data_IF_330800129990
#
_entry.id   IF_330800129990
#
_cell.length_a   1.000
_cell.length_b   1.000
_cell.length_c   1.000
_cell.angle_alpha   90.00
_cell.angle_beta   90.00
_cell.angle_gamma   90.00
#
_symmetry.space_group_name_H-M   'P 1'
#
loop_
_entity.id
_entity.type
_entity.pdbx_description
1 polymer ?
#
# COMPACT_ATOMS: atom_id res chain seq x y z
N UNK A 1 -6.43 -5.97 18.89
CA UNK A 1 -7.45 -6.33 17.33
C UNK A 1 -7.20 -6.04 16.21
N UNK A 2 -5.99 -5.73 15.89
CA UNK A 2 -5.29 -5.80 14.70
C UNK A 2 -4.45 -7.21 14.55
N UNK A 3 -4.47 -7.69 15.33
CA UNK A 3 -3.43 -8.58 15.40
C UNK A 3 -3.98 -10.29 14.58
N UNK A 4 -5.60 -9.87 14.76
CA UNK A 4 -6.40 -11.39 14.96
C UNK A 4 -6.71 -11.32 13.10
N UNK A 5 -6.34 -10.05 12.90
CA UNK A 5 -7.84 -10.07 11.19
C UNK A 5 -6.04 -10.39 10.53
N UNK A 6 -4.79 -10.13 10.98
CA UNK A 6 -3.36 -10.58 9.98
C UNK A 6 -3.32 -12.31 9.88
N UNK A 7 -3.69 -12.92 11.27
CA UNK A 7 -3.16 -14.69 11.35
C UNK A 7 -5.08 -15.16 10.77
N UNK A 8 -5.75 -14.65 10.41
CA UNK A 8 -7.05 -15.03 9.68
C UNK A 8 -6.86 -14.94 8.36
N UNK A 9 -5.75 -13.75 7.59
CA UNK A 9 -5.64 -13.94 6.18
C UNK A 9 -4.51 -14.75 5.99
N UNK A 10 -3.35 -14.95 6.82
CA UNK A 10 -2.26 -16.09 6.42
C UNK A 10 -2.82 -17.31 6.35
N UNK A 11 -3.81 -18.40 7.36
CA UNK A 11 -4.39 -19.35 6.75
C UNK A 11 -5.16 -19.67 5.02
N UNK A 12 -5.70 -18.41 4.67
CA UNK A 12 -5.76 -18.87 3.21
C UNK A 12 -5.06 -18.49 2.09
N UNK A 13 -3.30 -17.97 2.61
CA UNK A 13 -2.67 -18.46 1.96
C UNK A 13 -1.79 -19.61 1.75
N UNK A 14 -1.81 -20.39 2.19
CA UNK A 14 -1.83 -21.68 2.75
C UNK A 14 -2.58 -22.41 1.63
N UNK A 15 -4.02 -22.50 1.35
CA UNK A 15 -4.76 -23.13 0.60
C UNK A 15 -5.28 -22.57 -0.58
N UNK A 16 -4.44 -22.15 -1.17
CA UNK A 16 -4.43 -21.92 -3.02
C UNK A 16 -3.65 -23.37 -3.16
N UNK A 17 -4.15 -24.29 -3.56
CA UNK A 17 -3.78 -25.43 -4.48
C UNK A 17 -2.80 -24.74 -5.61
N UNK A 18 -1.17 -25.13 -4.82
CA UNK A 18 -0.07 -24.72 -5.57
C UNK A 18 -0.33 -25.06 -7.18
N UNK A 19 -0.89 -24.17 -8.04
CA UNK A 19 -0.96 -24.91 -9.34
C UNK A 19 0.44 -25.62 -9.59
N UNK A 20 0.47 -26.96 -10.59
CA UNK A 20 1.29 -27.82 -10.01
C UNK A 20 2.60 -26.63 -11.22
N UNK A 21 3.88 -26.82 -10.21
CA UNK A 21 5.18 -26.39 -11.32
C UNK A 21 5.07 -26.48 -12.28
N UNK A 22 4.98 -28.20 -12.69
CA UNK A 22 5.11 -28.29 -14.15
C UNK A 22 4.12 -27.64 -15.23
N UNK A 23 3.12 -27.20 -14.29
CA UNK A 23 1.95 -26.19 -15.10
C UNK A 23 3.09 -24.63 -15.40
N UNK A 24 3.31 -24.26 -14.12
CA UNK A 24 4.01 -23.20 -14.26
C UNK A 24 5.21 -22.88 -15.52
N UNK A 25 6.33 -24.11 -15.45
CA UNK A 25 7.29 -23.71 -15.99
C UNK A 25 6.44 -24.35 -17.54
N UNK A 26 5.49 -25.32 -18.41
CA UNK A 26 5.04 -25.18 -19.58
C UNK A 26 4.25 -23.73 -19.66
N UNK A 27 3.90 -23.09 -18.83
CA UNK A 27 3.26 -21.88 -19.50
C UNK A 27 4.24 -20.62 -19.51
N UNK A 28 5.30 -21.02 -18.93
CA UNK A 28 6.18 -19.89 -18.80
C UNK A 28 7.23 -20.10 -19.89
N UNK A 29 7.38 -21.11 -20.72
CA UNK A 29 8.08 -21.98 -21.58
C UNK A 29 9.28 -21.61 -21.24
N UNK A 30 9.94 -22.77 -19.77
CA UNK A 30 11.41 -22.57 -19.12
C UNK A 30 11.63 -23.80 -19.70
N UNK A 31 13.64 -23.72 -19.87
CA UNK A 31 14.32 -24.68 -20.29
C UNK A 31 14.61 -25.80 -19.30
N UNK A 32 14.14 -26.56 -19.01
CA UNK A 32 14.35 -27.87 -18.45
C UNK A 32 15.83 -27.87 -17.60
N UNK A 33 16.83 -27.32 -17.94
CA UNK A 33 18.27 -26.88 -17.80
C UNK A 33 18.49 -25.69 -16.92
N UNK A 34 17.89 -24.85 -17.14
CA UNK A 34 17.78 -24.04 -16.18
C UNK A 34 16.54 -24.03 -14.82
N UNK A 35 15.65 -24.83 -14.84
CA UNK A 35 14.61 -24.87 -14.01
C UNK A 35 14.71 -25.21 -12.55
N UNK A 36 14.54 -25.13 -11.68
CA UNK A 36 14.91 -25.92 -10.08
C UNK A 36 12.98 -26.57 -9.76
N UNK A 37 13.10 -27.10 -9.44
CA UNK A 37 11.37 -28.42 -10.08
C UNK A 37 11.35 -28.44 -8.40
N UNK A 38 12.15 -28.25 -7.68
CA UNK A 38 11.46 -29.15 -6.09
C UNK A 38 11.36 -27.86 -5.24
N UNK A 39 10.98 -26.79 -5.94
CA UNK A 39 10.59 -25.49 -5.08
C UNK A 39 11.03 -25.52 -3.59
N UNK A 40 11.10 -26.23 -2.72
CA UNK A 40 11.92 -26.38 -1.39
C UNK A 40 13.17 -26.30 -1.84
N UNK A 41 14.48 -24.94 -0.87
CA UNK A 41 15.73 -25.07 -1.49
C UNK A 41 16.10 -25.98 0.31
N UNK A 42 16.88 -27.20 0.35
CA UNK A 42 17.66 -28.02 1.39
C UNK A 42 18.59 -28.18 1.16
N UNK A 43 19.55 -28.72 2.27
CA UNK A 43 20.98 -29.39 1.95
C UNK A 43 20.45 -30.82 0.61
N UNK A 44 19.41 -31.41 0.50
CA UNK A 44 19.05 -32.51 -0.13
C UNK A 44 19.12 -31.73 -1.85
N UNK A 45 18.30 -30.37 -1.94
CA UNK A 45 17.81 -30.28 -3.04
C UNK A 45 18.65 -29.38 -3.60
N UNK A 46 19.58 -28.76 -3.03
CA UNK A 46 20.61 -27.74 -3.93
C UNK A 46 21.42 -28.16 -4.90
N UNK A 47 21.39 -29.60 -4.82
CA UNK A 47 22.08 -29.97 -6.02
C UNK A 47 21.94 -30.28 -7.14
N UNK A 48 20.64 -30.07 -7.17
CA UNK A 48 19.47 -29.88 -8.34
C UNK A 48 19.53 -28.26 -8.67
N UNK A 49 19.93 -27.40 -8.00
CA UNK A 49 19.92 -26.32 -8.83
C UNK A 49 20.66 -25.71 -9.93
N UNK A 50 20.76 -24.52 -10.07
CA UNK A 50 20.72 -24.40 -11.91
C UNK A 50 22.03 -23.26 -11.62
N UNK A 51 22.55 -23.73 -10.73
CA UNK A 51 24.24 -22.48 -10.63
C UNK A 51 24.56 -22.04 -11.78
N UNK A 52 24.84 -22.64 -12.84
CA UNK A 52 25.13 -21.74 -13.89
C UNK A 52 24.47 -20.99 -14.56
N UNK A 53 22.94 -20.87 -14.29
CA UNK A 53 21.89 -19.98 -15.55
C UNK A 53 21.94 -18.58 -14.52
N UNK A 54 21.84 -17.37 -15.02
CA UNK A 54 21.24 -15.91 -15.26
C UNK A 54 19.97 -16.22 -14.72
N UNK A 55 19.16 -16.61 -15.54
CA UNK A 55 17.73 -17.22 -15.62
C UNK A 55 17.78 -17.99 -14.74
N UNK A 56 16.51 -18.06 -14.07
CA UNK A 56 16.27 -19.45 -13.25
C UNK A 56 15.02 -19.33 -12.88
N UNK A 57 14.40 -20.43 -13.61
CA UNK A 57 12.66 -20.87 -13.53
C UNK A 57 12.62 -21.39 -12.21
N UNK A 58 12.09 -21.02 -11.02
CA UNK A 58 11.40 -21.51 -9.88
C UNK A 58 10.37 -20.88 -9.39
N UNK A 59 9.21 -22.02 -8.47
CA UNK A 59 8.23 -21.49 -7.51
C UNK A 59 9.50 -21.76 -6.21
N UNK A 60 10.49 -20.38 -5.73
CA UNK A 60 11.01 -20.78 -4.95
C UNK A 60 10.66 -20.49 -3.25
N UNK A 61 11.21 -21.94 -2.64
CA UNK A 61 10.52 -21.83 -1.14
C UNK A 61 11.78 -21.83 -0.28
N UNK A 62 12.43 -21.20 0.50
CA UNK A 62 13.51 -20.92 1.57
C UNK A 62 12.45 -20.64 3.01
N UNK A 63 12.71 -22.14 3.48
CA UNK A 63 12.41 -21.84 4.74
C UNK A 63 13.05 -22.24 6.10
N UNK A 64 12.39 -22.83 7.42
CA UNK A 64 13.20 -23.30 7.92
C UNK A 64 13.71 -24.70 8.26
N UNK A 65 13.82 -25.59 7.29
CA UNK A 65 14.01 -26.33 6.93
C UNK A 65 15.10 -26.45 6.04
N UNK A 66 15.73 -24.95 5.51
CA UNK A 66 16.99 -24.93 5.07
C UNK A 66 18.17 -24.58 5.63
N UNK A 67 19.24 -25.63 6.01
CA UNK A 67 20.05 -25.73 6.70
C UNK A 67 21.13 -25.12 5.96
N UNK A 68 21.24 -24.31 5.24
CA UNK A 68 21.90 -23.62 3.76
C UNK A 68 22.67 -22.35 5.12
N UNK A 69 24.19 -22.84 5.43
CA UNK A 69 24.71 -21.07 6.08
C UNK A 69 24.55 -20.33 4.93
N UNK A 70 24.52 -18.62 5.07
CA UNK A 70 24.62 -17.29 4.35
C UNK A 70 25.57 -18.00 3.20
N UNK A 71 26.45 -18.41 3.40
CA UNK A 71 27.45 -17.76 1.79
C UNK A 71 27.38 -19.09 1.43
N UNK A 72 26.95 -19.79 1.74
CA UNK A 72 26.31 -21.40 1.23
C UNK A 72 25.52 -21.20 0.16
N UNK A 73 24.40 -20.57 0.53
CA UNK A 73 23.20 -20.13 -0.48
C UNK A 73 23.51 -19.04 -0.82
N UNK A 74 24.53 -18.35 -0.71
CA UNK A 74 24.41 -17.23 -1.16
C UNK A 74 25.78 -17.32 -2.62
N UNK A 75 26.32 -18.30 -2.51
CA UNK A 75 27.57 -18.74 -3.24
C UNK A 75 26.74 -19.86 -4.47
N UNK A 76 25.23 -20.39 -3.85
CA UNK A 76 24.41 -21.01 -4.89
C UNK A 76 23.45 -19.91 -6.10
N UNK A 77 23.06 -18.53 -5.61
CA UNK A 77 22.59 -18.10 -6.29
C UNK A 77 23.45 -16.76 -6.89
N UNK A 78 24.78 -17.08 -6.79
CA UNK A 78 25.85 -16.10 -7.41
C UNK A 78 25.69 -15.55 -8.51
N UNK A 79 24.80 -16.66 -9.92
CA UNK A 79 25.14 -16.00 -10.60
C UNK A 79 23.55 -15.80 -11.28
N UNK A 80 22.90 -16.14 -10.76
CA UNK A 80 20.87 -15.67 -10.45
C UNK A 80 20.79 -13.76 -10.95
N UNK A 81 20.43 -13.62 -11.99
CA UNK A 81 19.90 -12.45 -12.17
C UNK A 81 18.87 -12.47 -12.44
N UNK A 82 17.71 -13.13 -12.87
CA UNK A 82 16.18 -13.63 -13.07
C UNK A 82 16.03 -14.58 -11.93
N UNK A 83 14.65 -14.62 -11.76
CA UNK A 83 13.90 -15.71 -11.17
C UNK A 83 12.66 -15.30 -12.02
N UNK A 84 12.38 -16.40 -12.80
CA UNK A 84 10.95 -16.52 -13.44
C UNK A 84 10.38 -17.61 -12.35
N UNK A 85 9.60 -16.87 -11.55
CA UNK A 85 8.09 -17.29 -10.81
C UNK A 85 7.90 -16.92 -9.24
N UNK A 86 7.57 -17.22 -8.17
CA UNK A 86 7.80 -16.77 -6.75
C UNK A 86 9.29 -17.22 -5.75
N UNK A 87 8.73 -16.12 -5.10
CA UNK A 87 9.85 -16.18 -4.14
C UNK A 87 9.23 -15.99 -2.75
N UNK A 88 9.49 -17.27 -1.81
CA UNK A 88 9.08 -17.17 -0.40
C UNK A 88 10.31 -17.12 0.61
N UNK A 89 10.63 -16.47 1.49
CA UNK A 89 11.47 -16.71 2.42
C UNK A 89 10.67 -16.42 3.92
N UNK A 90 10.34 -17.35 4.64
CA UNK A 90 9.90 -17.81 5.52
C UNK A 90 10.24 -18.41 6.83
N UNK A 91 10.14 -17.85 8.22
CA UNK A 91 10.70 -18.82 9.31
C UNK A 91 12.11 -18.95 9.31
N UNK A 92 12.73 -18.10 8.68
CA UNK A 92 14.35 -18.61 8.36
C UNK A 92 14.62 -17.86 9.36
N UNK A 93 16.27 -18.28 9.77
CA UNK A 93 17.25 -17.61 10.62
C UNK A 93 18.33 -16.84 9.99
N UNK A 94 18.04 -16.45 8.66
CA UNK A 94 19.14 -15.93 8.08
C UNK A 94 18.86 -14.01 8.56
N UNK A 95 20.03 -13.70 8.40
CA UNK A 95 20.10 -12.15 8.86
C UNK A 95 19.96 -11.23 8.07
N UNK A 96 19.97 -11.21 6.38
CA UNK A 96 19.57 -10.88 5.01
C UNK A 96 19.08 -11.36 4.26
N UNK A 97 18.11 -10.99 3.38
CA UNK A 97 18.10 -11.90 1.69
C UNK A 97 19.39 -11.09 1.06
N UNK A 98 20.39 -10.66 1.59
CA UNK A 98 21.70 -10.43 0.41
C UNK A 98 22.08 -11.51 -0.05
N UNK A 99 21.68 -12.75 -0.29
CA UNK A 99 22.25 -13.94 -0.79
C UNK A 99 21.30 -13.72 -2.19
N UNK A 100 20.19 -13.22 -2.91
CA UNK A 100 19.99 -12.50 -3.51
C UNK A 100 20.11 -11.27 -4.33
N UNK A 101 21.52 -10.18 -3.48
CA UNK A 101 22.20 -9.32 -3.86
C UNK A 101 22.32 -9.35 -5.49
N UNK A 102 22.70 -10.02 -6.50
CA UNK A 102 22.42 -10.20 -7.58
C UNK A 102 21.27 -10.40 -8.33
N UNK A 103 20.16 -10.80 -7.63
CA UNK A 103 18.66 -10.50 -8.05
C UNK A 103 18.36 -9.13 -8.67
N UNK A 104 18.06 -9.18 -9.94
CA UNK A 104 17.57 -7.72 -11.00
C UNK A 104 15.99 -7.73 -11.28
N UNK A 105 15.91 -9.22 -11.65
CA UNK A 105 14.31 -8.80 -11.59
C UNK A 105 13.33 -10.48 -11.18
N UNK A 106 11.91 -9.98 -10.64
CA UNK A 106 11.19 -11.23 -10.37
C UNK A 106 10.13 -11.19 -11.56
N UNK A 107 9.41 -12.68 -12.15
CA UNK A 107 8.54 -12.32 -13.16
C UNK A 107 7.75 -13.54 -12.32
N UNK A 108 6.85 -13.74 -11.99
CA UNK A 108 5.60 -14.36 -11.34
C UNK A 108 4.67 -15.05 -12.02
N UNK A 109 4.10 -16.02 -12.07
CA UNK A 109 2.77 -16.31 -12.08
C UNK A 109 1.74 -15.31 -12.08
N UNK A 110 0.52 -15.75 -12.87
CA UNK A 110 -0.46 -14.45 -12.84
C UNK A 110 -1.04 -14.01 -11.36
N UNK A 111 -1.16 -14.95 -10.58
CA UNK A 111 -1.40 -15.21 -8.85
C UNK A 111 -0.40 -15.03 -7.81
N UNK A 112 0.42 -15.30 -8.43
CA UNK A 112 1.84 -15.05 -7.37
C UNK A 112 2.50 -14.10 -7.08
N UNK A 113 3.11 -13.72 -5.86
CA UNK A 113 3.63 -13.12 -4.76
C UNK A 113 4.99 -12.92 -4.55
N UNK A 114 5.33 -12.36 -4.12
CA UNK A 114 6.78 -12.64 -3.59
C UNK A 114 7.10 -12.09 -1.88
N UNK A 115 7.28 -13.05 -0.96
CA UNK A 115 7.19 -12.72 -0.07
C UNK A 115 8.38 -13.30 1.14
N UNK A 116 8.40 -12.02 2.15
CA UNK A 116 9.89 -12.16 2.91
C UNK A 116 9.27 -12.01 4.16
N UNK A 117 8.48 -12.99 4.88
CA UNK A 117 8.01 -13.40 6.31
C UNK A 117 8.12 -13.63 7.30
N UNK A 118 7.79 -13.53 8.88
CA UNK A 118 8.21 -13.96 10.10
C UNK A 118 9.58 -14.60 9.88
N UNK A 119 10.78 -13.98 9.43
CA UNK A 119 12.28 -14.54 9.36
C UNK A 119 12.66 -13.29 10.58
N UNK A 120 12.28 -14.00 11.54
CA UNK A 120 12.80 -13.36 13.03
C UNK A 120 14.06 -12.62 12.87
N UNK A 121 14.98 -13.03 13.15
CA UNK A 121 16.57 -13.02 12.86
C UNK A 121 16.96 -11.96 11.65
N UNK A 122 15.92 -11.72 10.82
CA UNK A 122 16.54 -10.68 9.20
C UNK A 122 16.58 -9.40 9.72
N UNK A 123 17.36 -7.88 9.78
CA UNK A 123 17.69 -7.01 9.82
C UNK A 123 17.70 -6.69 8.55
N UNK A 124 18.20 -6.96 7.41
CA UNK A 124 17.88 -5.97 6.24
C UNK A 124 17.29 -6.97 5.25
N UNK A 125 16.86 -7.02 4.22
CA UNK A 125 16.36 -7.31 2.77
C UNK A 125 17.90 -7.61 1.98
N UNK A 126 18.18 -6.23 1.63
CA UNK A 126 19.36 -6.19 0.86
C UNK A 126 19.61 -6.67 -0.45
N UNK A 127 18.29 -6.46 -0.79
CA UNK A 127 18.21 -7.04 -2.70
C UNK A 127 18.24 -5.47 -3.34
N UNK A 128 20.13 -5.75 -3.23
CA UNK A 128 20.66 -4.40 -3.82
C UNK A 128 20.32 -3.95 -5.15
N UNK A 129 20.40 -5.04 -6.55
CA UNK A 129 19.66 -5.11 -7.83
C UNK A 129 19.03 -4.79 -8.45
N UNK A 130 17.85 -5.43 -6.99
CA UNK A 130 16.25 -5.51 -7.41
C UNK A 130 15.86 -4.21 -8.71
N UNK A 131 15.74 -4.82 -9.33
CA UNK A 131 14.29 -3.09 -10.24
C UNK A 131 13.66 -3.65 -10.76
N UNK A 132 13.05 -4.69 -10.92
CA UNK A 132 11.59 -5.16 -11.67
C UNK A 132 11.05 -6.07 -10.89
N UNK A 133 10.04 -5.95 -10.24
CA UNK A 133 9.00 -6.89 -9.91
C UNK A 133 7.89 -7.48 -10.79
N UNK A 134 7.52 -7.85 -11.40
CA UNK A 134 6.47 -8.46 -12.09
C UNK A 134 5.49 -9.26 -11.35
N UNK A 135 5.14 -9.13 -10.38
CA UNK A 135 3.68 -10.22 -9.79
C UNK A 135 2.82 -9.38 -9.17
N UNK A 136 2.03 -10.22 -8.91
CA UNK A 136 0.62 -9.87 -7.64
C UNK A 136 0.60 -8.78 -6.63
N UNK A 137 1.56 -9.21 -5.96
CA UNK A 137 2.11 -8.21 -4.54
C UNK A 137 3.48 -8.92 -4.54
N UNK A 138 3.95 -7.53 -3.66
CA UNK A 138 5.37 -8.13 -2.67
C UNK A 138 5.23 -7.55 -1.71
N UNK A 139 5.23 -8.48 -0.60
CA UNK A 139 4.90 -8.62 0.96
C UNK A 139 6.06 -9.02 1.90
N UNK A 140 6.06 -7.91 2.82
CA UNK A 140 7.43 -8.09 3.57
C UNK A 140 6.84 -7.87 5.44
N UNK A 141 6.49 -8.89 5.91
CA UNK A 141 5.41 -8.35 7.15
C UNK A 141 5.97 -9.97 8.32
N UNK A 142 5.96 -9.30 9.37
CA UNK A 142 6.48 -10.52 10.95
C UNK A 142 7.70 -10.39 11.07
N UNK A 143 8.64 -9.31 10.16
CA UNK A 143 10.27 -9.88 10.43
C UNK A 143 10.74 -8.71 11.68
N UNK A 144 11.29 -9.50 12.78
CA UNK A 144 11.01 -9.23 14.32
C UNK A 144 11.80 -7.97 14.44
N UNK A 145 13.18 -7.89 13.33
CA UNK A 145 14.27 -7.24 13.85
C UNK A 145 15.12 -6.58 12.83
N UNK A 146 13.79 -6.47 11.66
CA UNK A 146 14.02 -5.72 10.43
C UNK A 146 14.27 -4.44 10.75
N UNK A 147 15.48 -4.05 10.63
CA UNK A 147 15.46 -2.55 10.76
C UNK A 147 15.67 -1.92 9.42
N UNK A 148 15.54 -2.36 8.22
CA UNK A 148 15.44 -1.50 7.01
C UNK A 148 15.19 -2.32 5.53
N UNK A 149 14.94 -1.84 4.75
CA UNK A 149 14.73 -3.06 3.44
C UNK A 149 15.96 -2.96 2.79
N UNK A 150 16.62 -1.91 2.39
CA UNK A 150 17.65 -2.00 1.58
C UNK A 150 17.58 -2.52 0.25
N UNK A 151 16.58 -1.54 -0.78
CA UNK A 151 16.07 -2.02 -2.08
C UNK A 151 16.37 -0.68 -2.59
N UNK A 152 17.50 -0.11 -3.05
CA UNK A 152 17.67 1.32 -3.48
C UNK A 152 17.01 0.85 -5.40
N UNK A 153 17.01 0.07 -5.81
CA UNK A 153 16.99 0.33 -6.87
C UNK A 153 15.53 -0.59 -8.32
N UNK A 154 14.64 -0.34 -7.43
CA UNK A 154 13.16 -0.66 -7.70
C UNK A 154 12.56 -0.07 -8.75
N UNK A 155 12.53 -0.33 -9.81
CA UNK A 155 12.33 1.20 -10.96
C UNK A 155 10.86 0.73 -11.38
N UNK A 156 10.30 -0.46 -11.52
CA UNK A 156 9.10 -1.20 -12.15
C UNK A 156 8.60 -2.19 -11.83
N UNK A 157 7.15 -1.66 -11.18
CA UNK A 157 6.12 -2.98 -10.50
C UNK A 157 5.10 -3.31 -11.69
N UNK A 158 5.32 -4.39 -12.27
CA UNK A 158 3.66 -5.11 -13.14
C UNK A 158 2.91 -6.19 -12.62
N UNK A 159 1.64 -6.08 -12.90
CA UNK A 159 0.94 -7.72 -12.52
C UNK A 159 0.97 -8.16 -13.60
N UNK A 160 1.59 -9.34 -13.61
CA UNK A 160 1.15 -10.17 -14.88
C UNK A 160 0.06 -10.56 -15.09
N UNK A 161 -0.85 -10.97 -14.70
CA UNK A 161 -2.02 -10.96 -15.00
C UNK A 161 -2.84 -9.57 -15.89
N UNK A 162 -2.63 -8.87 -15.50
CA UNK A 162 -3.17 -7.60 -16.62
C UNK A 162 -1.84 -6.28 -16.11
N UNK A 163 -1.13 -5.58 -16.90
CA UNK A 163 -0.22 -4.90 -16.77
C UNK A 163 -0.96 -3.24 -16.49
N UNK A 164 -2.62 -3.21 -16.45
CA UNK A 164 -3.38 -2.01 -16.01
C UNK A 164 -3.50 -2.16 -14.39
N UNK A 165 -3.08 -3.42 -13.65
CA UNK A 165 -3.83 -3.72 -12.44
C UNK A 165 -2.32 -3.78 -11.42
N UNK A 166 -2.88 -2.74 -10.46
CA UNK A 166 -1.65 -2.59 -9.44
C UNK A 166 -1.46 -3.75 -8.69
N UNK A 167 0.46 -3.30 -8.39
CA UNK A 167 0.81 -4.68 -7.65
C UNK A 167 0.44 -4.31 -5.65
N UNK A 168 0.40 -5.51 -5.61
CA UNK A 168 -0.31 -4.93 -3.99
C UNK A 168 1.04 -4.82 -3.17
N UNK A 169 1.58 -4.01 -2.51
CA UNK A 169 2.67 -3.86 -1.96
C UNK A 169 2.10 -3.78 -0.10
N UNK A 170 3.04 -4.36 0.95
CA UNK A 170 2.55 -4.81 2.07
C UNK A 170 3.85 -4.62 2.86
N UNK A 171 4.71 -3.83 3.42
CA UNK A 171 6.09 -3.22 4.27
C UNK A 171 5.57 -3.01 5.67
N UNK A 172 6.15 -4.33 6.67
CA UNK A 172 6.50 -3.73 7.72
C UNK A 172 6.91 -4.54 8.64
N UNK A 173 7.53 -4.22 9.33
CA UNK A 173 7.97 -4.31 10.29
C UNK A 173 7.73 -4.77 12.17
N UNK A 174 8.05 -5.37 12.66
CA UNK A 174 7.53 -5.76 14.27
C UNK A 174 8.46 -4.64 15.08
N UNK A 175 9.65 -4.43 14.26
CA UNK A 175 10.45 -3.53 15.24
C UNK A 175 10.37 -1.86 15.40
N UNK A 176 9.95 -1.54 16.27
CA UNK A 176 9.96 -0.32 16.25
C UNK A 176 10.45 0.91 15.66
N UNK A 177 11.74 0.66 15.61
CA UNK A 177 12.49 1.34 14.75
C UNK A 177 13.08 1.08 13.03
N UNK A 178 12.26 0.21 12.87
CA UNK A 178 12.33 -0.23 11.53
C UNK A 178 12.07 1.27 10.16
N UNK A 179 12.58 1.48 9.45
CA UNK A 179 12.74 2.54 8.73
C UNK A 179 12.91 2.53 7.42
N UNK A 180 12.15 3.44 6.36
CA UNK A 180 12.16 3.39 5.10
C UNK A 180 13.12 4.62 4.97
N UNK A 181 14.24 4.51 3.65
CA UNK A 181 15.12 5.80 3.26
C UNK A 181 14.05 5.88 2.18
N UNK A 182 14.38 7.54 2.29
CA UNK A 182 13.17 8.56 0.99
C UNK A 182 13.35 8.02 -0.37
N UNK A 183 14.85 7.30 -0.36
CA UNK A 183 14.67 7.03 -1.99
C UNK A 183 14.22 5.85 -2.18
N UNK A 184 13.63 4.86 -1.18
CA UNK A 184 12.90 3.81 -1.53
C UNK A 184 11.68 4.51 -1.20
N UNK A 185 11.41 4.96 -0.43
CA UNK A 185 9.80 5.36 -0.71
C UNK A 185 9.81 6.14 -2.00
N UNK A 186 10.39 7.45 -2.79
CA UNK A 186 10.26 7.86 -3.81
C UNK A 186 10.05 6.64 -4.96
N UNK A 187 10.63 6.04 -5.12
CA UNK A 187 10.75 4.78 -5.81
C UNK A 187 9.11 4.18 -5.91
N UNK A 188 8.57 3.96 -4.43
CA UNK A 188 7.51 2.75 -4.51
C UNK A 188 6.06 4.01 -5.03
N UNK A 189 6.45 5.53 -4.86
CA UNK A 189 5.68 6.19 -4.99
C UNK A 189 5.41 6.55 -6.36
N UNK A 190 6.16 6.58 -7.10
CA UNK A 190 7.09 7.45 -8.61
C UNK A 190 6.24 6.00 -9.52
N UNK A 191 6.00 4.99 -9.12
CA UNK A 191 5.73 3.44 -10.00
C UNK A 191 3.99 3.65 -9.72
N UNK A 192 3.34 4.02 -11.00
CA UNK A 192 2.17 4.44 -10.89
C UNK A 192 1.11 2.81 -10.58
N UNK A 193 1.71 1.85 -10.85
CA UNK A 193 1.50 0.27 -11.15
C UNK A 193 1.58 -0.36 -9.76
N UNK A 194 2.24 0.98 -8.06
CA UNK A 194 3.07 -0.28 -6.93
C UNK A 194 1.39 0.45 -5.85
N UNK A 195 1.26 -0.61 -5.55
CA UNK A 195 -0.16 -0.18 -4.65
C UNK A 195 0.51 0.29 -3.19
N UNK A 196 0.97 1.43 -2.78
CA UNK A 196 1.43 1.68 -1.64
C UNK A 196 0.77 1.73 -0.65
N UNK A 197 -0.49 1.36 -0.21
CA UNK A 197 -1.05 1.76 1.07
C UNK A 197 -0.89 1.45 2.10
N UNK A 198 0.07 -0.04 2.13
CA UNK A 198 0.45 -0.86 3.02
C UNK A 198 2.06 -0.95 3.35
N UNK A 199 2.20 0.18 3.24
CA UNK A 199 3.55 0.52 3.90
C UNK A 199 3.84 1.22 4.93
N UNK A 200 4.30 0.50 6.34
CA UNK A 200 4.17 0.90 7.27
C UNK A 200 5.67 0.95 7.92
N UNK A 201 5.88 2.19 8.70
CA UNK A 201 7.34 2.16 9.48
C UNK A 201 7.74 3.39 9.60
N UNK A 202 9.31 4.19 9.96
CA UNK A 202 9.67 5.25 9.88
C UNK A 202 10.63 5.85 8.68
N UNK A 203 11.04 6.90 8.78
CA UNK A 203 11.63 7.48 7.78
C UNK A 203 13.26 7.37 8.77
N UNK A 204 14.32 6.52 7.86
CA UNK A 204 15.81 6.67 8.09
C UNK A 204 16.25 7.54 8.25
N UNK A 205 17.38 8.76 8.65
CA UNK A 205 17.61 9.74 9.07
C UNK A 205 18.26 9.88 7.36
N UNK A 206 17.97 10.81 6.82
CA UNK A 206 18.64 10.73 5.31
C UNK A 206 19.72 11.82 5.68
N UNK A 207 20.97 11.45 4.63
CA UNK A 207 21.78 12.77 4.21
C UNK A 207 21.47 13.71 3.26
N UNK A 208 21.21 14.51 4.16
CA UNK A 208 20.42 15.88 3.24
C UNK A 208 21.79 16.61 2.48
N UNK A 209 21.28 16.90 1.25
CA UNK A 209 22.08 17.77 0.09
C UNK A 209 21.40 18.35 -0.94
N UNK A 210 21.45 19.45 -1.86
CA UNK A 210 21.13 20.33 -2.52
C UNK A 210 19.33 19.86 -2.99
N UNK A 211 18.87 18.96 -2.85
CA UNK A 211 17.59 18.23 -3.67
C UNK A 211 16.73 17.72 -2.68
N UNK A 212 17.32 17.33 -1.33
CA UNK A 212 16.50 17.07 -0.41
C UNK A 212 17.33 17.64 0.74
N UNK A 213 15.99 18.91 1.61
CA UNK A 213 16.07 19.81 2.70
C UNK A 213 15.13 19.57 3.74
N UNK A 214 15.40 20.04 4.23
CA UNK A 214 14.64 20.28 5.67
C UNK A 214 13.47 21.36 5.23
N UNK A 215 13.80 22.06 4.61
CA UNK A 215 13.17 23.50 4.63
C UNK A 215 13.31 23.91 3.23
N UNK A 216 12.28 24.85 2.55
CA UNK A 216 12.03 25.09 1.25
C UNK A 216 13.29 25.91 0.88
N UNK A 217 14.36 25.78 0.38
CA UNK A 217 15.10 26.61 -0.20
C UNK A 217 15.32 26.74 -1.96
N UNK A 218 16.16 27.65 -2.36
CA UNK A 218 16.58 27.53 -3.78
C UNK A 218 17.04 26.27 -4.06
N UNK A 219 16.77 25.39 -5.00
CA UNK A 219 17.35 24.41 -5.42
C UNK A 219 16.69 23.07 -4.82
N UNK A 220 15.57 23.46 -3.79
CA UNK A 220 15.35 22.20 -3.64
C UNK A 220 14.20 21.58 -4.00
N UNK A 221 14.08 20.38 -4.14
CA UNK A 221 13.08 19.79 -4.96
C UNK A 221 12.25 18.07 -3.93
N UNK A 222 13.29 18.34 -2.96
CA UNK A 222 12.45 17.45 -1.79
C UNK A 222 12.46 18.13 -0.12
N UNK A 223 11.43 17.62 0.05
CA UNK A 223 11.50 18.44 1.54
C UNK A 223 11.23 16.96 2.45
N UNK A 224 12.17 16.71 3.66
CA UNK A 224 12.41 15.92 4.95
C UNK A 224 11.72 16.39 6.28
N UNK A 225 10.51 15.73 6.50
CA UNK A 225 10.14 16.42 7.51
C UNK A 225 8.53 16.84 7.61
N UNK A 226 7.99 17.36 8.80
CA UNK A 226 6.99 17.76 8.66
C UNK A 226 6.76 19.73 7.95
N UNK A 227 5.88 19.65 7.34
CA UNK A 227 6.24 21.56 6.62
C UNK A 227 4.62 21.78 6.74
N UNK A 228 4.83 22.96 7.21
CA UNK A 228 3.58 23.83 7.67
C UNK A 228 4.03 24.96 7.22
N UNK A 229 2.46 25.74 6.56
CA UNK A 229 2.25 27.02 5.42
C UNK A 229 1.28 27.67 6.42
N UNK A 230 1.60 28.56 6.91
CA UNK A 230 0.57 30.04 7.53
C UNK A 230 0.77 30.63 6.91
N UNK A 231 0.45 32.45 7.18
CA UNK A 231 0.56 33.77 6.94
C UNK A 231 1.56 34.35 6.33
N UNK A 232 2.78 33.71 6.66
CA UNK A 232 4.05 34.51 6.66
C UNK A 232 5.27 33.55 6.00
N UNK A 233 4.81 32.77 5.57
CA UNK A 233 4.87 31.00 4.57
C UNK A 233 5.64 32.07 3.12
N UNK A 234 7.23 31.76 2.75
CA UNK A 234 7.08 32.12 1.32
C UNK A 234 6.77 31.24 0.44
N UNK A 235 5.57 31.52 -0.05
CA UNK A 235 5.21 30.82 -1.33
C UNK A 235 6.02 30.60 -2.31
N UNK A 236 7.36 31.38 -2.84
CA UNK A 236 7.52 31.35 -3.68
C UNK A 236 8.93 29.71 -3.75
N UNK A 237 9.33 29.89 -2.34
CA UNK A 237 10.31 28.89 -2.10
C UNK A 237 9.65 27.37 -2.24
N UNK A 238 8.16 26.81 -1.76
CA UNK A 238 7.81 25.83 -2.19
C UNK A 238 7.32 25.50 -3.85
N UNK A 239 7.37 26.30 -4.69
CA UNK A 239 6.74 25.80 -6.44
C UNK A 239 8.04 25.09 -6.72
N UNK A 240 9.27 24.68 -6.44
CA UNK A 240 10.44 23.91 -6.99
C UNK A 240 10.24 22.42 -6.45
N UNK A 241 9.15 22.43 -4.89
CA UNK A 241 9.28 20.89 -4.33
C UNK A 241 8.12 20.52 -5.03
N UNK A 242 9.01 18.95 -5.73
CA UNK A 242 8.32 17.86 -5.53
C UNK A 242 7.48 16.40 -4.98
N UNK A 243 8.31 16.89 -3.53
CA UNK A 243 7.63 15.55 -2.85
C UNK A 243 8.10 16.10 -1.35
N UNK A 244 7.50 15.83 -0.79
CA UNK A 244 7.99 15.95 0.83
C UNK A 244 7.00 14.68 1.43
N UNK A 245 8.60 14.17 2.50
CA UNK A 245 8.59 12.78 3.26
C UNK A 245 8.61 13.31 4.58
N UNK A 246 6.95 13.48 4.70
CA UNK A 246 6.21 13.39 6.07
C UNK A 246 4.61 14.47 5.81
N UNK A 247 4.29 14.94 6.40
CA UNK A 247 2.81 15.74 6.36
C UNK A 247 2.79 16.99 5.97
N UNK A 248 2.22 17.70 5.21
CA UNK A 248 1.92 19.19 4.78
C UNK A 248 0.54 19.51 5.24
N UNK A 249 0.80 20.44 6.23
CA UNK A 249 -0.26 21.25 6.99
C UNK A 249 -0.51 22.91 6.47
N UNK A 250 -1.11 23.01 6.43
CA UNK A 250 -1.87 24.65 5.74
C UNK A 250 -3.10 24.70 6.83
N UNK A 251 -2.09 26.10 7.46
CA UNK A 251 -2.87 26.19 8.75
C UNK A 251 -2.94 28.14 8.90
N UNK A 252 -4.04 28.31 8.89
CA UNK A 252 -4.66 29.82 9.18
C UNK A 252 -4.15 30.60 8.23
N UNK A 253 -3.97 30.44 6.39
CA UNK A 253 -3.49 30.89 5.85
C UNK A 253 -4.68 31.72 4.87
N UNK A 254 -3.46 32.97 4.11
CA UNK A 254 -4.37 33.69 3.33
C UNK A 254 -4.91 33.36 2.27
N UNK A 255 -4.01 31.43 1.47
CA UNK A 255 -4.17 31.36 0.32
C UNK A 255 -6.15 31.44 0.08
N UNK A 256 -5.88 31.55 -1.32
CA UNK A 256 -7.25 31.86 -2.12
C UNK A 256 -7.43 29.77 -2.90
N UNK A 257 -6.57 29.71 -3.22
CA UNK A 257 -6.13 28.15 -4.08
C UNK A 257 -5.05 27.63 -3.23
N UNK A 258 -4.43 26.14 -3.53
CA UNK A 258 -3.16 25.54 -3.97
C UNK A 258 -2.33 25.64 -4.74
N UNK A 259 -2.33 26.47 -5.93
CA UNK A 259 -1.86 26.18 -7.45
C UNK A 259 0.06 27.27 -7.09
N UNK A 260 0.43 27.43 -6.00
CA UNK A 260 1.77 27.65 -5.46
C UNK A 260 2.24 26.27 -5.39
N UNK A 261 1.27 25.04 -5.43
CA UNK A 261 2.42 23.69 -5.10
C UNK A 261 2.48 23.50 -7.02
N UNK A 262 2.95 24.35 -7.45
CA UNK A 262 3.38 24.01 -9.15
C UNK A 262 4.02 22.84 -9.30
N UNK A 263 4.62 22.30 -8.57
CA UNK A 263 5.75 21.12 -9.01
C UNK A 263 5.37 19.48 -7.82
N UNK A 264 4.26 19.92 -6.85
CA UNK A 264 4.25 19.27 -6.16
C UNK A 264 3.95 17.78 -6.40
N UNK A 265 4.31 16.30 -6.45
CA UNK A 265 3.82 14.97 -6.83
C UNK A 265 3.36 14.48 -5.81
N UNK A 266 4.16 14.17 -4.38
CA UNK A 266 4.02 13.76 -3.76
C UNK A 266 3.91 13.63 -2.48
N UNK A 267 3.05 13.36 -1.68
CA UNK A 267 3.14 13.63 0.18
C UNK A 267 3.28 12.03 0.32
N UNK A 268 4.26 11.65 1.27
CA UNK A 268 4.37 10.57 2.06
C UNK A 268 4.56 10.39 3.49
N UNK A 269 3.98 10.26 4.25
CA UNK A 269 3.91 10.57 5.68
C UNK A 269 3.72 9.11 6.01
N UNK A 270 4.70 8.16 6.45
CA UNK A 270 5.35 7.18 7.74
C UNK A 270 4.03 7.04 8.27
N UNK A 271 3.93 7.51 9.30
CA UNK A 271 3.30 8.04 10.99
C UNK A 271 1.60 7.87 10.60
N UNK A 272 1.32 8.40 11.83
CA UNK A 272 -0.27 7.78 11.89
C UNK A 272 -0.81 9.24 11.91
N UNK A 273 -0.45 10.01 11.38
CA UNK A 273 -1.32 11.58 10.80
C UNK A 273 -1.44 11.44 9.47
N UNK A 274 -2.62 12.12 8.89
CA UNK A 274 -3.13 12.62 7.26
C UNK A 274 -2.15 13.44 7.19
N UNK A 275 -1.73 12.93 5.84
CA UNK A 275 -0.43 13.30 5.20
C UNK A 275 -0.86 14.37 4.47
N UNK A 276 -2.12 15.14 4.02
CA UNK A 276 -2.14 16.86 4.16
C UNK A 276 -3.40 17.16 4.77
N UNK A 277 -2.90 18.37 5.85
CA UNK A 277 -3.81 19.11 6.38
C UNK A 277 -4.24 20.37 6.50
N UNK A 278 -5.41 20.80 5.70
CA UNK A 278 -5.60 21.87 5.93
C UNK A 278 -6.96 22.32 6.59
N UNK A 279 -6.17 23.46 7.70
CA UNK A 279 -6.96 23.93 8.73
C UNK A 279 -7.21 25.08 8.86
N UNK A 280 -7.94 25.87 9.26
CA UNK A 280 -8.79 27.54 9.36
C UNK A 280 -8.27 28.38 8.02
N UNK A 281 -8.48 28.19 6.94
CA UNK A 281 -8.22 28.48 5.58
C UNK A 281 -9.50 29.04 4.90
N UNK A 282 -9.92 30.38 5.67
CA UNK A 282 -11.30 30.81 5.11
C UNK A 282 -11.60 31.02 3.94
N UNK A 283 -10.05 31.44 3.34
CA UNK A 283 -10.24 32.55 1.91
C UNK A 283 -10.36 31.33 0.83
N UNK A 284 -9.61 30.00 1.26
CA UNK A 284 -9.37 28.58 0.22
C UNK A 284 -11.06 28.52 -0.49
N UNK A 285 -10.70 28.29 -1.50
CA UNK A 285 -12.25 27.96 -2.21
C UNK A 285 -11.99 26.84 -2.68
N UNK A 286 -10.40 26.74 -3.91
CA UNK A 286 -10.14 25.48 -4.61
C UNK A 286 -9.30 24.93 -3.68
N UNK A 287 -9.23 23.86 -3.83
CA UNK A 287 -8.67 22.78 -3.27
C UNK A 287 -7.89 21.47 -3.92
N UNK A 288 -7.89 21.84 -5.37
CA UNK A 288 -7.08 21.37 -6.45
C UNK A 288 -5.68 21.70 -6.63
N UNK A 289 -4.68 20.49 -6.29
CA UNK A 289 -3.38 20.38 -6.23
C UNK A 289 -3.04 20.59 -8.21
N UNK A 290 -1.93 21.09 -8.57
CA UNK A 290 -1.99 21.26 -10.10
C UNK A 290 -1.13 19.75 -10.72
N UNK A 291 -0.42 19.68 -9.88
CA UNK A 291 0.38 18.03 -9.99
C UNK A 291 0.57 17.12 -9.03
N UNK A 292 -0.24 17.16 -8.10
CA UNK A 292 -0.12 15.75 -7.27
C UNK A 292 -0.74 14.54 -7.74
N UNK A 293 0.03 13.49 -7.75
CA UNK A 293 -0.23 12.28 -8.27
C UNK A 293 -0.87 10.99 -7.09
N UNK A 294 -0.12 10.98 -5.97
CA UNK A 294 0.26 10.25 -5.02
C UNK A 294 0.12 10.55 -3.52
N UNK A 295 -0.87 10.28 -2.67
CA UNK A 295 -0.13 10.68 -1.29
C UNK A 295 -0.26 9.41 -0.59
N UNK A 296 0.85 9.29 0.57
CA UNK A 296 0.47 8.30 1.08
C UNK A 296 0.78 8.61 2.61
N UNK A 297 -0.42 7.39 3.85
CA UNK A 297 -0.34 7.78 5.23
C UNK A 297 -0.87 6.74 5.88
N UNK A 298 -0.20 6.13 7.23
CA UNK A 298 -1.14 5.14 7.57
C UNK A 298 -2.40 5.35 8.63
N UNK A 299 -2.75 6.31 8.39
CA UNK A 299 -3.84 7.62 9.21
C UNK A 299 -4.89 7.09 8.27
N UNK A 300 -6.01 6.34 9.49
CA UNK A 300 -7.46 6.18 8.69
C UNK A 300 -8.14 7.27 7.62
N UNK A 301 -7.87 8.54 8.51
CA UNK A 301 -7.99 9.81 7.33
C UNK A 301 -6.39 10.20 6.70
N UNK A 302 -6.77 10.16 5.65
CA UNK A 302 -5.09 10.33 4.66
C UNK A 302 -5.12 11.48 4.80
N UNK A 303 -6.19 12.59 4.42
CA UNK A 303 -6.45 13.75 4.07
C UNK A 303 -7.55 14.32 4.93
N UNK A 304 -6.96 15.53 5.81
CA UNK A 304 -8.09 16.18 6.82
C UNK A 304 -8.13 17.69 5.86
N UNK A 305 -9.43 17.97 6.01
CA UNK A 305 -9.95 19.39 5.86
C UNK A 305 -11.00 19.65 7.61
N UNK A 306 -10.69 20.84 8.09
CA UNK A 306 -11.11 21.48 9.22
C UNK A 306 -11.30 22.65 9.01
N UNK A 307 -12.48 23.04 9.63
CA UNK A 307 -12.84 24.78 10.19
C UNK A 307 -12.61 25.79 9.16
N UNK A 308 -12.43 24.72 7.42
CA UNK A 308 -12.49 26.00 6.83
C UNK A 308 -13.90 26.39 6.72
N UNK A 309 -14.55 27.10 5.87
CA UNK A 309 -16.33 27.57 5.80
C UNK A 309 -17.12 26.65 4.97
N UNK A 310 -16.63 25.34 5.01
CA UNK A 310 -17.39 23.83 4.53
C UNK A 310 -18.74 23.91 4.96
N UNK A 311 -19.24 24.27 5.53
CA UNK A 311 -20.71 24.11 6.11
C UNK A 311 -21.86 24.46 5.34
N UNK A 312 -21.87 23.11 4.30
CA UNK A 312 -22.61 23.36 3.35
C UNK A 312 -22.96 21.93 2.58
N UNK A 313 -23.43 20.98 2.75
CA UNK A 313 -24.27 19.74 1.98
C UNK A 313 -23.74 19.58 0.91
N UNK A 314 -23.25 20.26 -0.19
CA UNK A 314 -21.87 19.87 -1.29
C UNK A 314 -21.04 19.28 -1.57
N UNK A 315 -20.50 19.38 -0.23
CA UNK A 315 -19.12 18.63 -0.70
C UNK A 315 -19.04 17.09 -0.54
N UNK A 316 -20.04 16.31 -0.49
CA UNK A 316 -19.52 14.99 -1.08
C UNK A 316 -19.20 14.74 -2.28
N UNK A 317 -19.81 15.74 -3.38
CA UNK A 317 -19.32 15.61 -4.92
C UNK A 317 -17.10 15.76 -4.38
N UNK A 318 -17.15 16.78 -4.12
CA UNK A 318 -15.52 17.49 -3.62
C UNK A 318 -14.59 16.11 -3.31
N UNK A 319 -14.82 15.64 -2.29
CA UNK A 319 -14.51 14.45 -1.77
C UNK A 319 -14.50 13.42 -2.28
N UNK A 320 -15.75 13.16 -3.13
CA UNK A 320 -15.40 11.64 -4.64
C UNK A 320 -14.25 12.18 -5.32
N UNK A 321 -14.35 13.54 -5.80
CA UNK A 321 -13.27 13.72 -6.83
C UNK A 321 -12.02 13.85 -6.25
N UNK A 322 -11.59 14.21 -5.33
CA UNK A 322 -10.64 14.40 -4.61
C UNK A 322 -10.33 12.71 -4.14
N UNK A 323 -11.18 11.95 -4.19
CA UNK A 323 -10.59 10.45 -3.87
C UNK A 323 -10.31 9.82 -5.40
N UNK A 324 -11.21 9.95 -6.28
CA UNK A 324 -11.05 9.53 -7.72
C UNK A 324 -9.92 10.24 -8.10
N UNK A 325 -9.76 11.00 -8.54
CA UNK A 325 -8.04 11.56 -8.56
C UNK A 325 -7.17 11.02 -8.07
N UNK A 326 -6.41 10.99 -6.60
CA UNK A 326 -5.79 10.47 -6.11
C UNK A 326 -5.84 9.04 -6.16
N UNK A 327 -6.86 8.50 -7.14
CA UNK A 327 -7.22 6.73 -6.63
C UNK A 327 -6.92 6.27 -5.12
N UNK A 328 -7.66 6.83 -4.41
CA UNK A 328 -7.83 6.40 -3.07
C UNK A 328 -8.88 5.29 -2.77
N UNK A 329 -8.09 4.02 -2.87
CA UNK A 329 -8.81 2.90 -2.75
C UNK A 329 -9.14 2.40 -1.09
N UNK A 330 -10.23 2.95 -1.19
CA UNK A 330 -11.29 2.71 0.54
C UNK A 330 -10.58 3.69 1.27
N UNK A 331 -9.38 4.35 1.50
CA UNK A 331 -9.50 5.57 2.23
C UNK A 331 -10.20 6.72 1.45
N UNK A 332 -10.63 7.68 2.03
CA UNK A 332 -11.55 8.84 2.14
C UNK A 332 -10.84 10.15 2.52
N UNK A 333 -10.52 11.21 2.12
CA UNK A 333 -10.63 12.83 2.75
C UNK A 333 -11.83 13.16 3.84
N UNK A 334 -11.32 13.42 4.65
CA UNK A 334 -12.35 13.65 6.04
C UNK A 334 -12.66 15.52 6.05
N UNK A 335 -13.63 15.99 5.94
CA UNK A 335 -13.84 17.13 6.05
C UNK A 335 -15.04 17.35 7.44
N UNK A 336 -14.26 18.30 8.38
CA UNK A 336 -14.63 18.12 9.73
C UNK A 336 -15.17 16.60 10.32
N UNK A 337 -14.40 15.81 10.21
CA UNK A 337 -14.43 14.37 10.92
C UNK A 337 -15.28 13.87 10.03
N UNK A 338 -16.18 14.43 8.51
CA UNK A 338 -16.76 13.19 7.73
C UNK A 338 -15.67 12.72 6.73
N UNK A 339 -16.32 11.23 6.23
CA UNK A 339 -16.15 11.06 5.23
C UNK A 339 -16.79 11.16 4.05
N UNK A 340 -16.22 10.79 2.70
CA UNK A 340 -17.27 10.68 1.53
C UNK A 340 -17.59 9.19 1.73
N UNK A 341 -19.09 9.38 1.70
CA UNK A 341 -19.84 8.01 1.75
C UNK A 341 -20.26 7.52 3.06
N UNK A 342 -21.00 7.98 4.09
CA UNK A 342 -21.46 7.19 5.28
C UNK A 342 -23.01 6.52 5.01
N UNK A 343 -22.54 5.38 4.74
CA UNK A 343 -23.37 4.51 5.46
C UNK A 343 -22.66 3.05 5.86
N UNK A 344 -22.31 2.89 7.28
CA UNK A 344 -22.13 2.36 8.48
C UNK A 344 -20.97 1.00 7.53
N UNK A 345 -19.94 0.71 8.32
CA UNK A 345 -19.21 0.01 9.01
C UNK A 345 -18.60 0.64 10.43
N UNK A 346 -19.02 -0.28 11.56
CA UNK A 346 -18.52 0.40 13.01
C UNK A 346 -18.40 1.94 13.65
N UNK A 347 -19.87 1.56 13.60
CA UNK A 347 -20.01 2.04 15.08
C UNK A 347 -19.28 1.21 16.25
N UNK A 348 -18.42 1.00 16.47
CA UNK A 348 -17.59 0.70 17.73
C UNK A 348 -17.99 1.41 19.21
N UNK A 349 -18.65 1.54 19.62
CA UNK A 349 -18.43 1.94 21.16
C UNK A 349 -17.62 3.64 21.17
N UNK A 350 -18.09 4.81 21.52
CA UNK A 350 -18.46 5.72 22.50
C UNK A 350 -19.25 6.32 22.58
N UNK A 351 -20.38 6.13 22.94
CA UNK A 351 -21.78 6.71 23.47
C UNK A 351 -21.82 7.17 24.04
N UNK A 352 -21.01 7.88 25.34
CA UNK A 352 -21.61 8.49 26.50
C UNK A 352 -22.76 9.09 26.10
N UNK A 353 -23.67 8.42 26.76
CA UNK A 353 -25.08 9.04 27.10
C UNK A 353 -25.72 8.13 28.30
N UNK A 354 -25.74 9.61 29.17
CA UNK A 354 -26.37 9.96 30.11
C UNK A 354 -27.92 9.16 30.07
N UNK A 355 -28.08 8.85 31.43
CA UNK A 355 -29.40 7.94 31.27
C UNK A 355 -30.49 9.00 31.20
N UNK A 356 -31.86 8.31 30.21
CA UNK A 356 -33.23 9.20 29.91
C UNK A 356 -33.55 7.55 29.70
N UNK A 357 -35.20 7.86 30.27
CA UNK A 357 -36.09 6.84 30.53
C UNK A 357 -36.52 6.33 29.21
N UNK A 358 -36.97 5.08 29.29
CA UNK A 358 -37.61 3.88 27.99
C UNK A 358 -39.30 4.75 27.82
N UNK A 359 -39.38 4.67 26.24
CA UNK A 359 -40.88 4.59 26.02
C UNK A 359 -41.00 3.81 25.08
N UNK A 360 -41.78 2.47 24.42
CA UNK A 360 -41.71 2.09 23.23
C UNK A 360 -42.84 2.39 22.31
N UNK A 361 -42.17 2.45 21.24
CA UNK A 361 -43.39 2.52 20.34
C UNK A 361 -43.41 1.31 18.61
N UNK A 362 -44.25 0.74 18.53
CA UNK A 362 -44.41 -0.78 17.93
C UNK A 362 -44.79 -0.38 16.58
N UNK A 363 -43.83 -0.15 15.58
CA UNK A 363 -44.33 -0.41 13.76
C UNK A 363 -44.71 -1.44 13.28
N UNK A 364 -45.55 -1.46 12.58
CA UNK A 364 -46.22 -2.59 12.03
C UNK A 364 -45.69 -3.22 10.50
N UNK A 365 -45.70 -4.50 10.44
CA UNK A 365 -44.73 -5.13 9.34
C UNK A 365 -45.61 -4.42 7.97
N UNK A 366 -46.51 -3.76 7.45
CA UNK A 366 -46.81 -2.69 6.49
C UNK A 366 -46.18 -1.72 5.84
N UNK A 367 -45.84 -1.03 7.05
CA UNK A 367 -44.56 0.15 6.84
C UNK A 367 -43.45 -0.28 6.49
N UNK A 368 -42.84 -1.08 7.05
CA UNK A 368 -41.42 -1.95 6.50
C UNK A 368 -41.97 -2.29 4.95
N UNK A 369 -43.21 -3.01 4.57
CA UNK A 369 -43.22 -3.33 2.82
C UNK A 369 -43.31 -1.82 2.12
N UNK A 370 -43.71 -0.99 2.27
CA UNK A 370 -43.75 0.40 1.34
C UNK A 370 -42.48 0.94 1.62
N UNK A 371 -41.71 1.09 2.98
CA UNK A 371 -40.30 1.76 3.08
C UNK A 371 -39.00 0.53 1.93
N UNK A 372 -39.48 -0.57 1.57
CA UNK A 372 -38.56 -1.63 0.36
C UNK A 372 -39.60 -0.93 -0.97
N UNK A 373 -40.51 -0.56 -1.17
CA UNK A 373 -41.02 -0.22 -2.50
C UNK A 373 -40.29 0.83 -3.09
N UNK A 374 -39.91 2.31 -2.18
CA UNK A 374 -39.54 3.42 -1.93
C UNK A 374 -38.27 3.18 -2.40
N UNK A 375 -37.44 2.23 -1.67
CA UNK A 375 -35.98 2.12 -1.96
C UNK A 375 -35.36 1.63 -3.40
N UNK A 376 -36.64 1.05 -3.77
CA UNK A 376 -36.61 0.45 -5.50
C UNK A 376 -36.61 1.16 -6.30
N UNK A 377 -37.58 2.43 -6.17
CA UNK A 377 -37.59 3.55 -7.33
C UNK A 377 -36.49 4.43 -7.21
N UNK A 378 -35.65 4.53 -6.89
CA UNK A 378 -34.43 5.72 -6.06
C UNK A 378 -33.12 5.41 -6.82
N UNK A 379 -33.09 3.79 -7.21
CA UNK A 379 -31.83 3.51 -7.73
C UNK A 379 -31.81 3.75 -9.58
N UNK A 380 -31.23 4.89 -9.42
CA UNK A 380 -30.78 5.40 -10.96
C UNK A 380 -29.15 4.26 -11.04
N UNK A 381 -29.44 3.81 -12.68
CA UNK A 381 -28.82 2.83 -13.14
C UNK A 381 -27.30 3.65 -13.09
N UNK A 382 -26.07 2.64 -12.28
CA UNK A 382 -24.76 2.50 -12.30
C UNK A 382 -24.51 0.90 -13.57
N UNK A 383 -23.73 1.06 -13.98
CA UNK A 383 -22.93 0.10 -15.25
C UNK A 383 -22.09 -0.81 -14.29
N UNK A 384 -22.98 -1.69 -13.66
CA UNK A 384 -22.58 -3.14 -13.63
C UNK A 384 -23.34 -3.89 -13.22
N UNK A 385 -24.36 -4.75 -13.01
CA UNK A 385 -25.19 -5.70 -12.83
C UNK A 385 -25.47 -5.95 -11.51
N UNK A 386 -26.24 -5.23 -10.91
CA UNK A 386 -27.19 -5.99 -9.73
C UNK A 386 -28.63 -6.28 -10.58
N UNK A 387 -29.09 -7.15 -10.64
CA UNK A 387 -30.71 -8.26 -10.63
C UNK A 387 -31.47 -8.49 -9.47
N UNK A 388 -32.32 -7.21 -9.04
CA UNK A 388 -33.62 -7.43 -7.92
C UNK A 388 -33.93 -8.71 -8.43
N UNK A 389 -34.03 -9.93 -7.58
CA UNK A 389 -34.99 -10.81 -8.01
C UNK A 389 -35.89 -11.03 -6.94
N UNK A 390 -37.42 -10.64 -7.34
CA UNK A 390 -38.30 -10.48 -6.13
C UNK A 390 -39.60 -11.84 -6.55
N UNK A 391 -39.37 -12.92 -5.73
CA UNK A 391 -39.76 -14.16 -6.03
C UNK A 391 -39.79 -15.02 -4.91
N UNK A 392 -41.22 -15.35 -4.80
CA UNK A 392 -41.75 -15.57 -3.14
C UNK A 392 -43.02 -15.27 -2.76
N UNK A 393 -44.21 -15.45 -3.65
CA UNK A 393 -45.44 -15.82 -3.76
C UNK A 393 -45.77 -17.06 -3.92
N UNK A 394 -46.28 -18.50 -3.21
CA UNK A 394 -46.99 -19.56 -3.24
C UNK A 394 -47.43 -19.68 -2.17
N UNK A 395 -48.68 -18.73 -1.68
CA UNK A 395 -49.62 -19.19 -0.49
C UNK A 395 -50.41 -20.41 -1.12
N UNK A 396 -50.62 -21.72 -0.10
CA UNK A 396 -51.37 -23.09 -0.14
C UNK A 396 -52.96 -22.15 -0.19
N UNK A 397 -53.92 -22.62 -0.65
CA UNK A 397 -55.00 -23.08 -1.21
C UNK A 397 -55.95 -23.24 -2.28
#
# INVERSE_FOLDING_TARGET
MKAYVFLSFFFFLLSQTGADINTFINEKSCDSKCTFSTRELTTKTMEHFPKTFSTVCSELLINEMCYLSEDQITFLFSNMKKLIGSLTVIHTNYTSAKFLAGLESIECGNDSETTLVDNNEMLELGLLNLNTINCKGFTVSGNKKLEKLNMPNIKNMTNPSDPTKKVDISISSDLPSFCICTHEMYNFMSIDTADNYFISGNYCEPILDNQLCKEPTNGCTQLFGNIEIGTDFDLESIKSVETIFGNLVINGSDLTNLECFESLKYVAELGNKPAIIIDRNEKLTNFTFPKLRRIHSDAIEIMSFKNSIFLSIHNFTLCFEIRKFLDLRGLAPTFDGFSCGRHTFSSFSRRRFSRVARSRVKITKLEQKNRRRELCKRLVVLVDGIFCNVSGLNLIS
#
